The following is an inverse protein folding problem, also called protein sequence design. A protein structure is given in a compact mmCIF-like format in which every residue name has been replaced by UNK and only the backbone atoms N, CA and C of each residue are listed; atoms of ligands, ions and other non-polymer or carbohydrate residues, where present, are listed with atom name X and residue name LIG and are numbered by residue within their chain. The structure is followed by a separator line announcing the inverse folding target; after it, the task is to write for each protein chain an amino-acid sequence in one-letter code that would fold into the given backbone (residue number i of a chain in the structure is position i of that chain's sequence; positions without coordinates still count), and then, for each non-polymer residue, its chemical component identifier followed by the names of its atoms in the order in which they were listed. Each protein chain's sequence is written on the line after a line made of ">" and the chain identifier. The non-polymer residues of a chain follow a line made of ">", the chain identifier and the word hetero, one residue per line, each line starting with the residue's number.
data_IF_410879726052
#
_entry.id   IF_410879726052
#
_cell.length_a   1.000
_cell.length_b   1.000
_cell.length_c   1.000
_cell.angle_alpha   90.00
_cell.angle_beta   90.00
_cell.angle_gamma   90.00
#
_symmetry.space_group_name_H-M   'P 1'
#
loop_
_entity.id
_entity.type
_entity.pdbx_description
1 polymer ?
#
# COMPACT_ATOMS: atom_id res chain seq x y z
N UNK A 1 -15.27 18.70 -16.52
CA UNK A 1 -15.28 18.74 -15.18
C UNK A 1 -14.66 17.36 -14.65
N UNK A 2 -13.43 17.02 -13.97
CA UNK A 2 -13.09 15.17 -14.07
C UNK A 2 -14.49 14.58 -12.92
N UNK A 3 -14.81 13.47 -13.22
CA UNK A 3 -16.13 12.76 -12.65
C UNK A 3 -15.36 12.39 -11.41
N UNK A 4 -14.04 12.41 -11.33
CA UNK A 4 -13.30 11.57 -10.33
C UNK A 4 -12.01 12.38 -9.82
N UNK A 5 -11.91 12.50 -8.52
CA UNK A 5 -11.17 13.78 -8.03
C UNK A 5 -9.63 12.86 -7.04
N UNK A 6 -8.80 12.29 -8.12
CA UNK A 6 -7.86 11.61 -7.43
C UNK A 6 -6.94 12.30 -6.65
N UNK A 7 -6.64 13.40 -6.75
CA UNK A 7 -5.71 14.50 -5.81
C UNK A 7 -6.48 14.50 -4.64
N UNK A 8 -7.88 14.73 -4.59
CA UNK A 8 -8.69 15.20 -3.62
C UNK A 8 -8.81 13.81 -2.68
N UNK A 9 -9.24 12.38 -3.26
CA UNK A 9 -8.57 11.21 -3.01
C UNK A 9 -7.95 10.91 -1.95
N UNK A 10 -6.35 11.23 -2.16
CA UNK A 10 -5.01 10.97 -2.12
C UNK A 10 -4.66 11.59 -0.64
N UNK A 11 -5.36 12.84 -1.42
CA UNK A 11 -5.40 13.64 0.40
C UNK A 11 -5.94 13.19 1.65
N UNK A 12 -7.33 12.72 1.44
CA UNK A 12 -8.32 12.47 2.32
C UNK A 12 -7.53 10.54 2.75
N UNK A 13 -7.50 10.09 2.22
CA UNK A 13 -6.39 8.83 2.34
C UNK A 13 -5.37 8.86 3.01
N UNK A 14 -3.91 10.40 2.88
CA UNK A 14 -3.40 10.78 4.08
C UNK A 14 -3.60 11.22 5.36
N UNK A 15 -5.32 11.90 5.69
CA UNK A 15 -6.02 12.42 6.85
C UNK A 15 -6.29 11.33 7.45
N UNK A 16 -6.82 10.34 6.65
CA UNK A 16 -7.15 9.33 7.30
C UNK A 16 -6.52 8.12 8.00
N UNK A 17 -5.15 7.66 7.18
CA UNK A 17 -3.98 7.12 7.73
C UNK A 17 -3.06 8.15 8.64
N UNK A 18 -3.06 9.32 9.16
CA UNK A 18 -2.83 9.83 10.22
C UNK A 18 -3.89 9.68 11.71
N UNK A 19 -5.18 9.76 11.42
CA UNK A 19 -5.86 9.22 12.50
C UNK A 19 -5.84 8.05 12.83
N UNK A 20 -5.50 7.25 11.58
CA UNK A 20 -5.20 5.83 12.23
C UNK A 20 -3.80 5.50 12.48
N UNK A 21 -3.19 6.53 13.13
CA UNK A 21 -1.61 6.41 14.46
C UNK A 21 -0.82 6.28 13.27
N UNK A 22 -0.68 6.37 12.23
CA UNK A 22 0.60 6.91 11.14
C UNK A 22 1.00 8.80 11.34
N UNK A 23 2.23 9.05 10.95
CA UNK A 23 2.66 9.81 10.15
C UNK A 23 3.08 9.59 8.88
N UNK A 24 2.80 10.87 7.99
CA UNK A 24 3.34 11.14 6.32
C UNK A 24 4.55 11.60 6.40
N UNK A 25 5.26 11.13 5.96
CA UNK A 25 6.45 11.09 6.00
C UNK A 25 6.89 12.39 4.26
N UNK A 26 6.54 11.44 2.98
CA UNK A 26 6.58 11.82 1.75
C UNK A 26 5.61 11.69 1.37
N UNK A 27 5.38 12.65 0.30
CA UNK A 27 4.90 11.85 -0.82
C UNK A 27 5.04 12.52 -2.37
N UNK A 28 4.87 11.25 -3.11
CA UNK A 28 5.21 11.24 -4.47
C UNK A 28 4.67 11.32 -5.74
N UNK A 29 4.66 11.55 -6.36
CA UNK A 29 3.54 11.84 -8.07
C UNK A 29 4.22 11.67 -9.23
N UNK A 30 4.06 10.19 -9.47
CA UNK A 30 4.87 10.04 -11.49
C UNK A 30 3.65 10.02 -12.21
N UNK A 31 4.36 10.89 -13.73
CA UNK A 31 3.08 10.78 -14.49
C UNK A 31 4.73 9.99 -15.46
N UNK A 32 4.19 8.68 -16.18
CA UNK A 32 4.77 8.49 -17.61
C UNK A 32 4.16 9.17 -18.58
N UNK A 33 5.30 9.16 -19.13
CA UNK A 33 5.31 10.63 -20.27
C UNK A 33 4.53 9.82 -22.07
N UNK A 34 4.75 8.70 -21.66
CA UNK A 34 4.22 7.98 -23.17
C UNK A 34 3.16 7.69 -22.65
N UNK A 35 3.03 6.91 -21.87
CA UNK A 35 1.31 6.24 -21.42
C UNK A 35 0.46 6.80 -20.64
N UNK A 36 0.86 8.12 -20.22
CA UNK A 36 0.09 8.65 -19.56
C UNK A 36 -0.50 8.26 -18.18
N UNK A 37 0.25 6.78 -17.54
CA UNK A 37 -0.19 6.48 -16.54
C UNK A 37 0.12 7.03 -15.26
N UNK A 38 -0.13 7.03 -14.48
CA UNK A 38 -0.03 7.79 -12.50
C UNK A 38 0.11 6.47 -11.60
N UNK A 39 1.44 7.10 -10.69
CA UNK A 39 1.86 6.51 -9.49
C UNK A 39 1.79 7.74 -8.28
N UNK A 40 0.70 7.20 -7.33
CA UNK A 40 0.78 7.88 -6.05
C UNK A 40 1.70 7.33 -5.28
N UNK A 41 2.88 7.81 -4.59
CA UNK A 41 3.37 6.67 -3.63
C UNK A 41 3.25 8.15 -2.40
N UNK A 42 3.21 7.40 -1.10
CA UNK A 42 3.02 8.22 0.58
C UNK A 42 3.48 6.66 0.78
N UNK A 43 4.84 7.52 2.04
CA UNK A 43 5.27 7.07 3.42
C UNK A 43 4.97 7.26 4.55
N UNK A 44 4.63 5.80 4.92
CA UNK A 44 3.86 5.81 6.05
C UNK A 44 4.60 5.12 7.10
N UNK A 45 4.66 6.07 7.81
CA UNK A 45 5.21 5.60 9.88
C UNK A 45 4.91 5.40 10.54
N UNK A 46 4.45 4.39 11.45
CA UNK A 46 3.43 4.53 12.82
C UNK A 46 4.14 5.43 14.09
N UNK A 47 3.67 6.22 14.14
CA UNK A 47 3.79 7.24 15.22
C UNK A 47 5.31 7.15 16.31
N UNK A 48 4.69 6.16 16.93
CA UNK A 48 5.72 4.94 17.47
C UNK A 48 6.70 4.52 17.21
N UNK A 49 7.14 4.30 15.51
CA UNK A 49 8.02 4.19 14.61
C UNK A 49 8.53 4.76 13.41
N UNK A 50 8.94 6.04 13.50
CA UNK A 50 8.92 7.14 12.95
C UNK A 50 10.66 7.10 12.80
N UNK A 51 11.30 7.08 13.76
CA UNK A 51 12.84 6.38 13.47
C UNK A 51 13.24 4.81 13.18
N UNK A 52 12.26 4.35 13.18
CA UNK A 52 12.72 2.28 13.07
C UNK A 52 12.91 2.30 12.01
N UNK A 53 13.22 1.04 11.90
CA UNK A 53 14.10 0.37 10.42
C UNK A 53 13.10 -0.42 9.19
N UNK A 54 11.34 -0.43 10.10
CA UNK A 54 10.43 -0.44 9.09
C UNK A 54 9.67 0.73 8.28
N UNK A 55 9.56 0.65 7.05
CA UNK A 55 9.28 1.97 6.26
C UNK A 55 7.57 1.28 5.43
N UNK A 56 6.42 1.73 5.61
CA UNK A 56 5.20 1.46 5.16
C UNK A 56 5.06 2.60 3.64
N UNK A 57 5.62 1.61 2.50
CA UNK A 57 4.70 2.32 0.94
C UNK A 57 3.65 2.10 0.59
N UNK A 58 2.65 3.02 0.70
CA UNK A 58 1.18 3.01 -0.09
C UNK A 58 1.55 3.29 -1.50
N UNK A 59 1.15 2.87 -2.63
CA UNK A 59 1.27 3.08 -3.64
C UNK A 59 -0.03 2.96 -4.05
N UNK A 60 -0.29 4.02 -5.19
CA UNK A 60 -1.95 4.23 -5.99
C UNK A 60 -1.63 3.84 -7.51
N UNK A 61 -1.75 3.03 -7.93
CA UNK A 61 -1.27 3.34 -9.68
C UNK A 61 -2.88 3.55 -10.78
N UNK A 62 -2.78 4.24 -11.58
CA UNK A 62 -3.68 4.86 -12.16
C UNK A 62 -3.39 4.55 -13.94
N UNK A 63 -4.53 3.76 -14.00
CA UNK A 63 -4.38 3.71 -15.58
C UNK A 63 -5.15 4.69 -16.50
N UNK A 64 -4.86 5.70 -17.02
CA UNK A 64 -6.07 6.55 -17.72
C UNK A 64 -7.61 6.02 -18.47
N UNK A 65 -6.42 4.64 -18.87
CA UNK A 65 -7.74 3.77 -19.81
C UNK A 65 -9.18 3.74 -18.37
N UNK A 66 -8.66 3.37 -17.84
CA UNK A 66 -9.48 2.64 -16.28
C UNK A 66 -10.41 4.35 -16.31
N UNK A 67 -9.63 5.41 -16.01
CA UNK A 67 -10.28 6.31 -15.60
C UNK A 67 -11.48 7.02 -17.18
N UNK A 68 -10.92 7.04 -17.81
CA UNK A 68 -11.89 7.08 -19.32
C UNK A 68 -12.91 6.12 -19.30
N UNK A 69 -12.36 5.08 -19.27
CA UNK A 69 -13.76 4.08 -19.09
C UNK A 69 -14.95 4.46 -18.18
N UNK A 70 -14.20 4.67 -16.79
CA UNK A 70 -15.21 5.25 -15.73
C UNK A 70 -16.52 6.28 -16.44
N UNK A 71 -15.35 7.60 -16.65
CA UNK A 71 -16.34 8.73 -17.12
C UNK A 71 -16.98 8.42 -18.15
N UNK A 72 -16.84 7.80 -19.30
CA UNK A 72 -17.80 7.20 -20.38
C UNK A 72 -19.03 6.19 -19.98
N UNK A 73 -18.66 5.54 -18.83
CA UNK A 73 -20.16 4.44 -18.12
C UNK A 73 -20.96 5.67 -17.74
N UNK A 74 -20.38 6.66 -16.86
CA UNK A 74 -20.98 7.90 -16.55
C UNK A 74 -21.93 8.53 -17.06
N UNK A 75 -21.32 9.11 -17.86
CA UNK A 75 -21.57 9.88 -19.07
C UNK A 75 -23.04 9.46 -19.98
N UNK A 76 -23.05 7.76 -20.61
CA UNK A 76 -23.80 6.87 -21.11
C UNK A 76 -25.16 6.44 -20.23
N UNK A 77 -24.74 6.79 -18.72
CA UNK A 77 -25.95 6.52 -18.01
C UNK A 77 -26.87 7.41 -16.89
N UNK A 78 -25.89 8.69 -17.45
CA UNK A 78 -26.46 9.89 -16.45
C UNK A 78 -28.57 10.24 -16.38
N UNK A 79 -28.86 9.02 -17.41
CA UNK A 79 -29.92 9.21 -17.18
C UNK A 79 -31.30 8.15 -16.35
N UNK A 80 -30.50 7.06 -15.96
CA UNK A 80 -31.11 5.71 -15.81
C UNK A 80 -30.41 4.82 -14.37
N UNK A 81 -29.55 5.24 -14.23
CA UNK A 81 -28.68 3.97 -13.33
C UNK A 81 -27.21 4.57 -12.63
N UNK A 82 -27.21 4.33 -11.51
CA UNK A 82 -25.56 4.22 -10.97
C UNK A 82 -24.54 3.43 -12.24
N UNK A 83 -23.49 4.45 -11.98
CA UNK A 83 -21.98 3.54 -12.63
C UNK A 83 -21.95 2.38 -12.54
N UNK A 84 -21.28 1.20 -13.35
CA UNK A 84 -20.98 -0.03 -12.60
C UNK A 84 -19.60 0.24 -11.48
N UNK A 85 -19.77 -0.85 -10.32
CA UNK A 85 -18.36 -1.04 -9.99
C UNK A 85 -17.42 -2.10 -10.59
N UNK A 86 -17.43 -1.68 -11.83
CA UNK A 86 -16.15 -2.81 -12.70
C UNK A 86 -14.65 -1.45 -12.92
N UNK A 87 -14.62 -1.01 -12.18
CA UNK A 87 -13.71 0.21 -12.69
C UNK A 87 -13.03 0.35 -11.07
N UNK A 88 -11.63 -0.25 -11.09
CA UNK A 88 -10.49 -0.09 -10.15
C UNK A 88 -9.23 0.13 -10.14
N UNK A 89 -9.08 0.87 -9.07
CA UNK A 89 -7.21 1.02 -9.64
C UNK A 89 -6.64 -0.04 -8.52
N UNK A 90 -5.32 -0.45 -8.79
CA UNK A 90 -4.51 -0.99 -7.67
C UNK A 90 -4.24 -0.08 -6.58
N UNK A 91 -4.68 -0.61 -5.32
CA UNK A 91 -3.84 0.15 -3.95
C UNK A 91 -2.60 -1.06 -3.56
N UNK A 92 -1.72 -0.37 -3.49
CA UNK A 92 -0.49 -1.47 -2.79
C UNK A 92 0.10 -0.93 -1.52
N UNK A 93 -0.03 -2.01 -0.60
CA UNK A 93 0.95 -1.32 0.47
C UNK A 93 2.30 -2.53 0.65
N UNK A 94 3.10 -1.84 1.09
CA UNK A 94 4.63 -2.40 0.68
C UNK A 94 5.28 -2.17 2.16
N UNK A 95 5.76 -3.48 2.69
CA UNK A 95 6.92 -2.74 4.11
C UNK A 95 7.85 -3.36 3.45
N UNK A 96 8.91 -2.11 3.76
CA UNK A 96 10.47 -2.72 3.66
C UNK A 96 10.96 -2.85 4.80
N UNK A 97 12.23 -2.76 4.57
CA UNK A 97 13.00 -3.23 5.48
C UNK A 97 14.57 -3.23 5.29
N UNK A 98 15.75 -2.98 5.98
CA UNK A 98 16.59 -3.11 5.46
C UNK A 98 17.58 -4.37 5.53
N UNK A 99 18.15 -4.78 4.52
CA UNK A 99 18.87 -6.14 4.59
C UNK A 99 19.55 -6.85 5.87
N UNK A 100 18.60 -7.59 6.34
CA UNK A 100 18.59 -8.53 7.34
C UNK A 100 19.81 -9.62 7.70
N UNK A 101 21.18 -9.24 8.48
CA UNK A 101 22.12 -10.45 8.89
C UNK A 101 21.14 -11.49 9.35
N UNK A 102 20.10 -11.84 10.30
CA UNK A 102 19.37 -12.96 10.66
C UNK A 102 17.69 -12.86 10.50
N UNK A 103 17.74 -12.80 8.97
CA UNK A 103 16.10 -13.40 8.16
C UNK A 103 15.45 -14.02 9.11
N UNK A 104 14.01 -13.89 9.26
CA UNK A 104 12.74 -14.85 9.71
C UNK A 104 12.91 -15.86 9.02
N UNK A 105 12.54 -17.22 9.10
CA UNK A 105 11.48 -18.48 8.53
C UNK A 105 10.52 -17.67 7.72
N UNK A 106 10.21 -17.86 6.53
CA UNK A 106 9.32 -17.14 5.60
C UNK A 106 8.02 -17.51 6.06
N UNK A 107 8.07 -18.86 6.11
CA UNK A 107 6.29 -19.60 6.93
C UNK A 107 6.39 -18.62 7.83
N UNK A 108 7.01 -19.12 9.18
CA UNK A 108 6.62 -18.77 10.50
C UNK A 108 6.14 -16.82 9.87
N UNK A 109 6.98 -16.46 9.55
CA UNK A 109 6.54 -15.15 9.25
C UNK A 109 5.00 -14.87 8.49
N UNK A 110 5.08 -15.35 6.99
CA UNK A 110 3.79 -14.96 6.43
C UNK A 110 2.61 -16.39 7.14
N UNK A 111 2.37 -16.68 7.99
CA UNK A 111 1.67 -17.01 9.04
C UNK A 111 1.38 -16.05 10.16
N UNK A 112 2.10 -15.52 11.01
CA UNK A 112 2.03 -14.26 11.80
C UNK A 112 1.32 -13.31 11.27
N UNK A 113 1.67 -12.72 9.68
CA UNK A 113 1.06 -11.63 9.36
C UNK A 113 0.07 -11.77 8.62
N UNK A 114 -0.25 -13.00 8.24
CA UNK A 114 -1.83 -13.42 7.72
C UNK A 114 -2.50 -13.67 8.95
N UNK A 115 -2.77 -13.87 10.28
CA UNK A 115 -3.24 -14.28 10.84
C UNK A 115 -3.41 -12.12 11.62
N UNK A 116 -2.54 -11.26 11.22
CA UNK A 116 -2.81 -9.90 11.65
C UNK A 116 -3.62 -9.20 10.37
N UNK A 117 -3.14 -9.87 9.33
CA UNK A 117 -3.60 -8.86 8.46
C UNK A 117 -4.93 -9.51 8.11
N UNK A 118 -5.51 -11.30 8.79
CA UNK A 118 -6.65 -11.42 8.15
C UNK A 118 -7.35 -11.41 6.60
N UNK A 119 -8.77 -11.55 6.89
CA UNK A 119 -9.10 -11.40 5.29
C UNK A 119 -9.12 -10.37 4.37
N UNK A 120 -8.96 -9.35 5.41
CA UNK A 120 -9.34 -8.14 4.77
C UNK A 120 -7.73 -7.60 4.22
N UNK A 121 -6.79 -7.67 4.71
CA UNK A 121 -5.39 -7.55 4.29
C UNK A 121 -4.28 -9.10 4.08
N UNK A 122 -4.86 -9.21 2.97
CA UNK A 122 -3.84 -10.68 2.90
C UNK A 122 -2.73 -9.96 1.98
N UNK A 123 -1.41 -10.82 2.57
CA UNK A 123 -0.09 -10.64 2.55
C UNK A 123 0.73 -11.44 1.72
N UNK A 124 1.52 -11.00 0.67
CA UNK A 124 2.36 -11.86 -0.07
C UNK A 124 3.55 -11.57 0.82
N UNK A 125 4.82 -12.34 0.77
CA UNK A 125 6.13 -12.43 1.84
C UNK A 125 6.86 -13.21 0.98
N UNK A 126 7.90 -12.40 0.62
CA UNK A 126 9.41 -13.04 -0.53
C UNK A 126 9.91 -12.31 0.23
N UNK A 127 11.46 -12.95 0.12
CA UNK A 127 12.79 -12.70 0.16
C UNK A 127 13.73 -13.01 -0.94
N UNK A 128 14.78 -12.03 -1.03
CA UNK A 128 15.99 -12.63 -1.61
C UNK A 128 17.05 -12.49 -0.70
N UNK A 129 17.63 -13.19 -0.61
CA UNK A 129 19.00 -13.65 -0.28
C UNK A 129 20.43 -13.12 -0.87
N UNK A 130 21.26 -12.57 -0.58
CA UNK A 130 22.50 -12.06 -1.24
C UNK A 130 23.55 -12.22 -0.53
N UNK A 131 24.70 -12.37 -1.33
CA UNK A 131 26.03 -12.81 -1.38
C UNK A 131 26.88 -11.69 -2.00
N UNK A 132 26.93 -10.13 -1.27
CA UNK A 132 27.81 -9.25 -1.62
C UNK A 132 29.31 -9.54 -2.14
N UNK A 133 30.07 -10.53 -1.72
CA UNK A 133 30.96 -10.71 -1.46
C UNK A 133 31.33 -12.53 -1.20
N UNK A 134 32.18 -13.17 -1.72
CA UNK A 134 32.41 -14.71 -1.05
C UNK A 134 33.10 -15.41 0.38
N UNK A 135 33.18 -13.91 0.79
CA UNK A 135 33.27 -14.47 2.38
C UNK A 135 32.61 -13.67 3.10
N UNK A 136 31.40 -13.33 2.66
CA UNK A 136 30.91 -12.01 3.61
C UNK A 136 29.22 -13.35 4.03
N UNK A 137 28.69 -12.98 4.88
CA UNK A 137 27.33 -13.33 5.61
C UNK A 137 26.40 -12.91 4.43
N UNK A 138 25.51 -13.98 4.04
CA UNK A 138 24.04 -13.36 3.25
C UNK A 138 23.83 -12.66 4.13
N UNK A 139 22.74 -11.73 3.22
CA UNK A 139 22.02 -10.84 3.83
C UNK A 139 20.64 -11.12 3.14
N UNK A 140 19.43 -11.02 3.74
CA UNK A 140 18.21 -11.30 3.56
C UNK A 140 17.64 -9.76 3.12
N UNK A 141 17.47 -9.70 1.80
CA UNK A 141 15.96 -8.43 1.73
C UNK A 141 14.43 -9.34 1.86
N UNK A 142 13.63 -8.53 2.86
CA UNK A 142 12.27 -8.99 2.94
C UNK A 142 11.53 -8.24 2.18
N UNK A 143 10.72 -8.32 1.36
CA UNK A 143 9.39 -7.86 0.65
C UNK A 143 7.97 -8.19 1.40
N UNK A 144 7.24 -7.16 1.95
CA UNK A 144 5.87 -7.97 2.20
C UNK A 144 5.01 -7.02 1.78
N UNK A 145 4.03 -7.02 1.23
CA UNK A 145 3.20 -6.77 0.14
C UNK A 145 1.47 -6.97 0.34
N UNK A 146 0.96 -6.19 0.13
CA UNK A 146 -0.97 -6.45 0.23
C UNK A 146 -1.57 -5.96 -0.64
N UNK A 147 -1.99 -6.74 -1.23
CA UNK A 147 -2.56 -5.70 -2.72
C UNK A 147 -4.01 -5.71 -2.31
N UNK A 148 -4.39 -4.33 -2.85
CA UNK A 148 -5.83 -3.77 -2.47
C UNK A 148 -6.25 -3.68 -3.99
N UNK A 149 -7.17 -3.41 -4.21
CA UNK A 149 -8.09 -2.75 -4.97
C UNK A 149 -9.20 -1.20 -4.98
N UNK A 150 -9.44 -0.25 -5.11
CA UNK A 150 -9.84 1.01 -4.81
C UNK A 150 -11.52 1.10 -6.22
N UNK A 151 -12.13 1.00 -6.06
CA UNK A 151 -13.32 1.21 -6.81
C UNK A 151 -13.50 2.48 -7.10
N UNK A 152 -13.56 3.54 -7.83
CA UNK A 152 -14.10 4.68 -8.79
C UNK A 152 -15.28 5.16 -8.45
N UNK A 153 -16.07 4.36 -8.24
CA UNK A 153 -17.20 4.80 -7.76
C UNK A 153 -17.26 4.85 -6.03
N UNK A 154 -16.09 4.42 -5.12
CA UNK A 154 -15.97 4.91 -4.06
C UNK A 154 -15.05 5.92 -3.71
N UNK A 155 -14.45 6.06 -5.08
CA UNK A 155 -13.90 7.44 -4.96
C UNK A 155 -14.33 8.42 -5.35
N UNK A 156 -15.31 8.43 -6.02
CA UNK A 156 -16.20 9.74 -6.08
C UNK A 156 -17.73 9.75 -5.18
N UNK A 157 -17.77 8.38 -4.26
CA UNK A 157 -18.73 8.55 -3.59
C UNK A 157 -17.97 9.15 -2.14
N UNK A 158 -16.84 9.21 -1.98
CA UNK A 158 -16.13 9.69 -0.82
C UNK A 158 -15.98 8.09 0.11
N UNK A 159 -15.85 7.04 0.20
CA UNK A 159 -15.78 6.05 1.07
C UNK A 159 -15.06 4.81 0.41
N UNK A 160 -13.68 5.45 -0.24
CA UNK A 160 -12.75 3.86 -0.61
C UNK A 160 -12.07 3.43 -0.21
N UNK A 161 -11.52 3.68 1.35
CA UNK A 161 -10.39 3.33 2.24
C UNK A 161 -11.40 2.66 3.51
N UNK A 162 -11.40 1.59 3.83
CA UNK A 162 -12.18 1.15 4.84
C UNK A 162 -11.23 1.26 6.12
N UNK A 163 -11.64 1.59 7.36
CA UNK A 163 -10.68 2.04 8.68
C UNK A 163 -10.03 0.37 8.90
N UNK A 164 -10.56 -0.68 8.59
CA UNK A 164 -9.87 -1.63 8.70
C UNK A 164 -8.68 -1.71 8.31
N UNK A 165 -9.00 -1.89 7.22
CA UNK A 165 -7.61 -1.78 6.14
C UNK A 165 -5.92 -1.10 7.02
N UNK A 166 -6.66 0.52 7.42
CA UNK A 166 -5.84 1.04 8.02
C UNK A 166 -5.18 0.59 9.14
N UNK A 167 -6.21 -0.32 10.11
CA UNK A 167 -6.08 -0.77 11.16
C UNK A 167 -5.17 -1.73 10.74
N UNK A 168 -5.63 -2.70 10.33
CA UNK A 168 -4.04 -3.78 9.80
C UNK A 168 -3.31 -3.42 9.62
N UNK A 169 -2.86 -2.65 8.69
CA UNK A 169 -1.55 -2.06 8.05
C UNK A 169 -0.58 -1.53 9.41
N UNK A 170 -1.32 -1.27 10.13
CA UNK A 170 -1.16 -0.44 11.67
C UNK A 170 0.21 -1.77 12.46
N UNK A 171 -1.33 -2.95 12.93
CA UNK A 171 -0.92 -4.13 13.85
C UNK A 171 0.03 -4.73 12.68
N UNK A 172 0.25 -4.79 11.52
CA UNK A 172 1.58 -5.15 10.84
C UNK A 172 2.33 -4.61 11.23
N UNK A 173 2.94 -3.49 10.93
CA UNK A 173 4.03 -2.23 11.15
C UNK A 173 4.19 -2.37 12.38
N UNK A 174 3.24 -2.70 13.63
CA UNK A 174 3.80 -2.61 14.98
C UNK A 174 4.47 -4.35 14.89
N UNK A 175 4.33 -5.14 14.28
CA UNK A 175 4.27 -6.24 14.82
C UNK A 175 6.00 -6.45 14.00
N UNK A 176 5.92 -5.86 12.55
CA UNK A 176 7.17 -6.10 12.38
C UNK A 176 8.82 -5.04 13.11
N UNK A 177 7.53 -3.79 13.60
CA UNK A 177 8.65 -2.92 14.38
C UNK A 177 9.54 -4.13 15.76
N UNK A 178 8.84 -4.41 15.91
CA UNK A 178 8.99 -5.46 17.28
C UNK A 178 9.96 -6.52 17.31
N UNK A 179 9.23 -7.41 15.95
CA UNK A 179 10.40 -8.10 15.39
C UNK A 179 11.88 -8.00 14.89
N UNK A 180 11.63 -6.18 14.26
CA UNK A 180 13.23 -6.21 13.72
C UNK A 180 14.56 -5.87 14.64
N UNK A 181 14.38 -5.87 15.71
CA UNK A 181 15.29 -5.48 16.58
C UNK A 181 16.25 -7.13 16.61
N UNK A 182 15.85 -8.40 16.66
CA UNK A 182 16.09 -9.49 16.38
C UNK A 182 16.32 -10.11 15.21
N UNK A 183 16.31 -9.80 13.85
CA UNK A 183 17.14 -9.61 12.90
C UNK A 183 17.75 -8.60 12.98
N UNK A 184 18.29 -7.77 13.17
CA UNK A 184 19.45 -7.04 12.81
C UNK A 184 20.38 -6.94 13.53
N UNK A 185 20.21 -7.85 15.11
CA UNK A 185 21.17 -7.96 15.39
C UNK A 185 21.58 -7.05 17.10
#
# INVERSE_FOLDING_TARGET
>A
MAVVDIAGFVADLKDHAVEHGFHVHDERHFVESYSLRQNWEVDLHPEEGCEGPVDLYLSLEIDPRVLLGFEDAVIERADLEDPPDDFHFPLNFTWALPPLPHGPDLLVLATELAARGGPDLPLEVSAIDSIPEPIDAPERSLRIVAHQSVSLLNIREGDAVSCEVLDRCLEVSRYLLECAGDWLG
#
